data_IF_304325679858
#
_entry.id   IF_304325679858
#
_cell.length_a   1.000
_cell.length_b   1.000
_cell.length_c   1.000
_cell.angle_alpha   90.00
_cell.angle_beta   90.00
_cell.angle_gamma   90.00
#
_symmetry.space_group_name_H-M   'P 1'
#
loop_
_entity.id
_entity.type
_entity.pdbx_description
1 polymer ?
#
# COMPACT_ATOMS: atom_id res chain seq x y z
N UNK A 1 8.37 11.20 10.62
CA UNK A 1 8.52 11.51 8.61
C UNK A 1 8.41 10.72 7.83
N UNK A 2 7.04 11.11 7.11
CA UNK A 2 6.68 9.19 6.32
C UNK A 2 7.92 9.41 5.40
N UNK A 3 8.07 8.10 4.96
CA UNK A 3 9.07 6.70 4.75
C UNK A 3 9.13 7.05 3.51
N UNK A 4 8.20 7.71 2.62
CA UNK A 4 7.82 7.85 1.26
C UNK A 4 7.11 9.59 0.95
N UNK A 5 8.24 9.78 -0.24
CA UNK A 5 8.15 11.50 -0.62
C UNK A 5 6.78 10.80 -1.72
N UNK A 6 5.52 11.49 -1.26
CA UNK A 6 4.53 11.11 -2.57
C UNK A 6 5.08 12.37 -3.73
N UNK A 7 4.78 11.43 -4.87
CA UNK A 7 4.61 12.36 -6.44
C UNK A 7 4.00 13.63 -6.02
N UNK A 8 4.68 15.03 -6.58
CA UNK A 8 4.00 16.04 -6.18
C UNK A 8 2.59 16.22 -7.06
N UNK A 9 1.56 16.77 -6.16
CA UNK A 9 0.16 16.66 -7.02
C UNK A 9 0.31 17.49 -8.13
N UNK A 10 -0.28 17.33 -9.30
CA UNK A 10 -0.70 17.79 -10.52
C UNK A 10 -1.12 19.53 -10.26
N UNK A 11 -0.69 19.82 -10.80
CA UNK A 11 -0.65 21.91 -10.41
C UNK A 11 -2.06 21.90 -10.66
N UNK A 12 -3.15 21.42 -11.90
CA UNK A 12 -4.53 21.68 -11.57
C UNK A 12 -5.82 20.91 -10.33
N UNK A 13 -4.82 19.95 -10.10
CA UNK A 13 -5.25 19.34 -8.59
C UNK A 13 -5.70 20.23 -8.10
N UNK A 14 -4.32 20.81 -7.07
CA UNK A 14 -4.20 22.01 -6.07
C UNK A 14 -4.41 23.17 -6.77
N UNK A 15 -5.24 23.64 -7.97
CA UNK A 15 -5.77 24.87 -8.25
C UNK A 15 -7.15 24.45 -7.84
N UNK A 16 -7.69 23.47 -7.94
CA UNK A 16 -8.66 22.73 -7.69
C UNK A 16 -9.37 22.59 -6.44
N UNK A 17 -8.31 21.91 -5.32
CA UNK A 17 -8.22 22.20 -4.21
C UNK A 17 -8.12 23.44 -3.28
N UNK A 18 -7.65 24.39 -4.10
CA UNK A 18 -7.41 25.95 -3.50
C UNK A 18 -8.94 26.51 -3.13
N UNK A 19 -9.66 26.22 -4.84
CA UNK A 19 -10.86 26.72 -5.02
C UNK A 19 -12.02 26.04 -4.10
N UNK A 20 -11.59 25.06 -4.21
CA UNK A 20 -12.92 24.30 -3.04
C UNK A 20 -12.60 24.60 -1.95
N UNK A 21 -11.73 24.62 -1.42
CA UNK A 21 -11.41 25.26 0.18
C UNK A 21 -11.93 26.21 0.14
N UNK A 22 -11.22 27.36 -0.77
CA UNK A 22 -12.14 28.65 -0.48
C UNK A 22 -13.52 28.95 -0.88
N UNK A 23 -14.11 27.95 -1.55
CA UNK A 23 -15.87 28.56 -2.00
C UNK A 23 -16.98 27.40 -1.14
N UNK A 24 -15.99 26.46 -1.02
CA UNK A 24 -17.43 25.24 -0.18
C UNK A 24 -17.19 25.72 1.50
N UNK A 25 -17.83 25.51 2.09
CA UNK A 25 -17.89 24.88 3.73
C UNK A 25 -16.59 23.93 3.70
N UNK A 26 -15.91 23.91 4.45
CA UNK A 26 -15.05 22.96 4.87
C UNK A 26 -16.03 21.41 5.56
N UNK A 27 -16.87 20.91 4.34
CA UNK A 27 -17.42 19.40 4.84
C UNK A 27 -15.84 19.04 5.78
N UNK A 28 -16.26 18.35 7.02
CA UNK A 28 -15.28 17.85 8.12
C UNK A 28 -14.77 16.82 7.17
N UNK A 29 -13.49 17.01 7.08
CA UNK A 29 -12.56 15.79 5.91
C UNK A 29 -12.84 14.61 6.88
N UNK A 30 -13.39 13.87 6.31
CA UNK A 30 -13.30 12.44 6.38
C UNK A 30 -12.92 11.78 8.39
N UNK A 31 -13.50 12.09 9.30
CA UNK A 31 -12.94 12.05 10.15
C UNK A 31 -12.51 10.64 10.36
N UNK A 32 -10.81 11.06 10.52
CA UNK A 32 -10.02 9.75 11.17
C UNK A 32 -10.83 8.10 11.50
N UNK A 33 -10.52 7.38 10.47
CA UNK A 33 -10.84 6.01 10.75
C UNK A 33 -10.31 5.84 12.05
N UNK A 34 -11.36 5.21 12.98
CA UNK A 34 -10.99 5.17 14.36
C UNK A 34 -9.85 4.60 14.65
N UNK A 35 -9.13 5.45 15.37
CA UNK A 35 -7.38 4.81 15.91
C UNK A 35 -7.94 3.17 16.05
N UNK A 36 -6.98 2.67 15.18
CA UNK A 36 -6.79 0.99 15.67
C UNK A 36 -6.60 0.73 17.35
N UNK A 37 -6.58 -0.21 18.09
CA UNK A 37 -6.49 0.10 19.21
C UNK A 37 -5.25 -0.51 18.97
N UNK A 38 -3.94 0.28 19.81
CA UNK A 38 -2.81 0.08 19.26
C UNK A 38 -2.29 -0.81 19.98
N UNK A 39 -2.97 -2.05 21.08
CA UNK A 39 -2.48 -3.36 21.33
C UNK A 39 -2.87 -4.53 20.44
N UNK A 40 -3.93 -4.30 19.84
CA UNK A 40 -4.42 -4.69 18.81
C UNK A 40 -3.44 -4.88 17.13
N UNK A 41 -2.87 -3.48 16.98
CA UNK A 41 -1.57 -3.76 15.93
C UNK A 41 -0.68 -4.15 16.62
N UNK A 42 0.14 -4.57 17.73
CA UNK A 42 0.80 -4.82 18.39
C UNK A 42 0.93 -6.61 18.71
N UNK A 43 0.05 -6.39 18.55
CA UNK A 43 -0.26 -8.04 18.80
C UNK A 43 -0.52 -8.76 17.17
N UNK A 44 -1.12 -8.04 16.27
CA UNK A 44 -0.87 -8.95 14.93
C UNK A 44 0.22 -8.13 14.69
N UNK A 45 0.72 -7.50 14.97
CA UNK A 45 2.25 -7.51 13.91
C UNK A 45 3.21 -8.78 14.74
N UNK A 46 2.64 -9.44 15.86
CA UNK A 46 3.91 -9.84 16.66
C UNK A 46 3.16 -11.59 15.43
N UNK A 47 2.14 -12.05 15.59
CA UNK A 47 1.22 -13.01 14.98
C UNK A 47 1.64 -12.98 13.29
N UNK A 48 2.34 -12.01 12.88
CA UNK A 48 2.92 -11.84 11.73
C UNK A 48 4.24 -12.39 11.26
N UNK A 49 5.05 -11.42 12.28
CA UNK A 49 6.61 -12.00 12.19
C UNK A 49 6.37 -13.62 12.60
N UNK A 50 5.74 -14.10 13.37
CA UNK A 50 5.91 -15.63 13.64
C UNK A 50 5.12 -16.03 12.63
N UNK A 51 4.21 -16.08 11.73
CA UNK A 51 3.44 -16.56 11.09
C UNK A 51 4.24 -16.57 9.47
N UNK A 52 4.86 -15.17 9.19
CA UNK A 52 5.54 -15.29 7.86
C UNK A 52 6.44 -16.18 7.66
N UNK A 53 7.46 -15.96 8.87
CA UNK A 53 8.54 -16.69 9.16
C UNK A 53 8.16 -18.26 8.68
N UNK A 54 6.91 -18.79 9.39
CA UNK A 54 6.76 -20.27 9.52
C UNK A 54 6.49 -20.64 8.03
N UNK A 55 5.57 -19.81 7.42
CA UNK A 55 5.02 -19.67 5.84
C UNK A 55 6.21 -19.30 5.27
N UNK A 56 7.18 -19.18 5.07
CA UNK A 56 8.40 -19.14 4.48
C UNK A 56 9.64 -20.35 4.42
N UNK A 57 9.37 -20.82 5.81
CA UNK A 57 9.64 -22.15 6.00
C UNK A 57 8.99 -23.26 5.56
N UNK A 58 8.20 -23.34 5.17
CA UNK A 58 7.17 -24.71 4.85
C UNK A 58 7.41 -24.67 3.42
N UNK A 59 7.78 -23.29 2.41
CA UNK A 59 8.29 -23.28 0.95
C UNK A 59 9.12 -24.06 0.58
N UNK A 60 9.24 -25.35 -0.07
CA UNK A 60 9.95 -26.25 -1.13
C UNK A 60 10.70 -24.89 -2.38
N UNK A 61 12.29 -25.62 -2.25
CA UNK A 61 12.52 -25.50 -3.59
C UNK A 61 11.81 -24.91 -4.91
N UNK A 62 11.40 -25.32 -4.86
CA UNK A 62 10.52 -25.96 -6.33
C UNK A 62 9.36 -24.90 -5.97
N UNK A 63 8.47 -24.50 -5.01
CA UNK A 63 7.31 -24.07 -4.68
C UNK A 63 8.08 -22.46 -4.59
N UNK A 64 9.39 -21.89 -4.16
CA UNK A 64 9.83 -20.72 -3.73
C UNK A 64 9.88 -20.13 -5.68
N UNK A 65 10.72 -21.16 -6.75
CA UNK A 65 11.24 -20.97 -7.64
C UNK A 65 9.37 -20.98 -8.81
N UNK A 66 8.53 -21.64 -8.49
CA UNK A 66 7.03 -21.01 -9.44
C UNK A 66 6.40 -20.20 -8.63
N UNK A 67 6.47 -19.76 -7.05
CA UNK A 67 5.88 -18.16 -7.13
C UNK A 67 6.86 -17.04 -7.61
N UNK A 68 8.32 -17.21 -7.82
CA UNK A 68 8.89 -16.33 -8.17
C UNK A 68 8.41 -16.15 -9.81
N UNK A 69 8.48 -16.68 -10.50
CA UNK A 69 8.40 -17.04 -11.71
C UNK A 69 6.52 -16.54 -12.41
N UNK A 70 5.76 -16.75 -11.42
CA UNK A 70 4.49 -16.25 -11.89
C UNK A 70 4.21 -14.70 -10.93
N UNK A 71 5.44 -14.16 -9.85
CA UNK A 71 5.23 -12.78 -9.55
C UNK A 71 6.07 -11.93 -10.87
N UNK A 72 7.25 -12.57 -11.28
CA UNK A 72 7.74 -12.15 -12.85
C UNK A 72 6.93 -11.97 -13.76
N UNK A 73 6.16 -13.07 -14.13
CA UNK A 73 4.96 -13.04 -14.91
C UNK A 73 4.20 -11.59 -14.72
N UNK A 74 3.59 -11.47 -13.63
CA UNK A 74 2.78 -10.56 -13.28
C UNK A 74 3.33 -8.95 -13.76
N UNK A 75 4.27 -8.81 -13.10
CA UNK A 75 4.84 -7.45 -13.10
C UNK A 75 5.28 -6.93 -14.80
N UNK A 76 6.05 -7.96 -15.38
CA UNK A 76 6.34 -7.43 -16.44
C UNK A 76 5.64 -8.25 -17.72
N UNK A 77 4.54 -8.55 -17.93
CA UNK A 77 3.34 -9.22 -19.00
C UNK A 77 3.08 -8.03 -19.68
N UNK A 78 2.41 -6.68 -18.80
CA UNK A 78 2.31 -5.74 -19.28
C UNK A 78 3.30 -4.64 -20.28
N UNK A 79 4.60 -5.16 -20.07
CA UNK A 79 5.65 -4.51 -20.96
C UNK A 79 5.63 -5.21 -21.96
N UNK A 80 5.17 -5.98 -22.48
CA UNK A 80 5.71 -7.05 -23.62
C UNK A 80 4.22 -6.72 -24.57
N UNK A 81 3.07 -5.87 -23.96
CA UNK A 81 1.85 -5.25 -24.83
C UNK A 81 2.10 -4.00 -25.72
N UNK A 82 2.77 -3.56 -25.54
CA UNK A 82 3.54 -2.26 -26.20
C UNK A 82 4.83 -2.26 -26.48
N UNK A 83 5.22 -2.96 -27.69
CA UNK A 83 6.32 -3.55 -28.28
C UNK A 83 6.14 -3.88 -29.30
#
# INVERSE_FOLDING_TARGET
MPKRSSKPKDVNVTAFEILKAATEPEEPAKKDQPAKNPAAVAMGRLGGLKGGKARAAKLSARQRKSIARKAAQKRWAKRKQGA
#
